data_IF_237408312382
#
_entry.id   IF_237408312382
#
_cell.length_a   1.000
_cell.length_b   1.000
_cell.length_c   1.000
_cell.angle_alpha   90.00
_cell.angle_beta   90.00
_cell.angle_gamma   90.00
#
_symmetry.space_group_name_H-M   'P 1'
#
loop_
_entity.id
_entity.type
_entity.pdbx_description
1 polymer ?
#
# COMPACT_ATOMS: atom_id res chain seq x y z
N UNK A 1 -67.55 26.94 -41.76
CA UNK A 1 -66.17 27.58 -41.48
C UNK A 1 -65.48 26.51 -40.85
N UNK A 2 -64.38 25.61 -41.14
CA UNK A 2 -63.69 24.88 -40.60
C UNK A 2 -62.25 25.32 -40.00
N UNK A 3 -61.77 25.35 -39.04
CA UNK A 3 -60.72 25.22 -38.38
C UNK A 3 -60.00 24.40 -38.01
N UNK A 4 -59.14 24.17 -38.54
CA UNK A 4 -57.68 23.14 -38.86
C UNK A 4 -56.79 23.76 -37.69
N UNK A 5 -56.89 22.58 -36.61
CA UNK A 5 -56.18 22.19 -35.42
C UNK A 5 -54.82 21.76 -35.84
N UNK A 6 -53.75 22.15 -36.09
CA UNK A 6 -52.59 21.51 -36.11
C UNK A 6 -51.72 21.08 -34.96
N UNK A 7 -51.15 20.00 -34.55
CA UNK A 7 -51.03 19.49 -33.63
C UNK A 7 -49.39 19.79 -33.75
N UNK A 8 -48.85 20.43 -32.44
CA UNK A 8 -47.28 20.65 -32.00
C UNK A 8 -46.94 19.52 -31.62
N UNK A 9 -46.11 18.68 -32.45
CA UNK A 9 -45.25 18.05 -32.17
C UNK A 9 -43.91 18.55 -31.31
N UNK A 10 -44.35 18.64 -30.14
CA UNK A 10 -43.05 18.75 -29.24
C UNK A 10 -41.88 17.57 -29.13
N UNK A 11 -40.90 17.45 -29.72
CA UNK A 11 -39.60 16.79 -29.76
C UNK A 11 -38.57 16.84 -28.60
N UNK A 12 -39.14 15.99 -27.99
CA UNK A 12 -38.38 15.90 -26.67
C UNK A 12 -36.68 15.11 -27.27
N UNK A 13 -35.83 16.05 -26.91
CA UNK A 13 -34.04 15.61 -27.07
C UNK A 13 -33.69 15.05 -26.26
N UNK A 14 -33.67 13.75 -26.07
CA UNK A 14 -33.26 12.86 -24.86
C UNK A 14 -31.60 12.96 -25.03
N UNK A 15 -30.70 13.80 -24.42
CA UNK A 15 -29.26 13.97 -23.95
C UNK A 15 -29.04 12.66 -23.44
N UNK A 16 -28.80 11.53 -24.42
CA UNK A 16 -27.73 10.71 -23.91
C UNK A 16 -26.49 11.10 -23.41
N UNK A 17 -26.05 11.09 -22.14
CA UNK A 17 -24.98 11.82 -21.63
C UNK A 17 -23.78 10.42 -21.75
N UNK A 18 -23.21 10.35 -22.88
CA UNK A 18 -21.93 8.98 -22.75
C UNK A 18 -21.01 9.51 -22.03
N UNK A 19 -21.42 8.29 -20.93
CA UNK A 19 -20.46 8.11 -19.57
C UNK A 19 -18.90 7.96 -20.53
N UNK A 20 -18.23 8.53 -20.64
CA UNK A 20 -16.59 8.20 -21.43
C UNK A 20 -16.23 7.41 -20.05
N UNK A 21 -15.70 5.97 -20.39
CA UNK A 21 -15.06 5.46 -19.37
C UNK A 21 -14.26 6.06 -18.84
N UNK A 22 -13.86 6.17 -17.46
CA UNK A 22 -12.89 6.45 -16.73
C UNK A 22 -11.53 5.65 -17.17
N UNK A 23 -10.39 6.19 -17.82
CA UNK A 23 -9.37 5.76 -18.15
C UNK A 23 -8.47 5.20 -16.96
N UNK A 24 -8.15 4.08 -16.90
CA UNK A 24 -7.32 3.92 -15.52
C UNK A 24 -5.83 3.89 -16.20
N UNK A 25 -4.98 4.68 -15.33
CA UNK A 25 -3.45 4.62 -15.57
C UNK A 25 -2.66 3.62 -14.96
N UNK A 26 -1.53 3.54 -15.57
CA UNK A 26 -0.46 2.73 -14.59
C UNK A 26 0.73 3.79 -14.23
N UNK A 27 0.83 4.03 -13.06
CA UNK A 27 1.11 4.72 -12.27
C UNK A 27 2.72 4.25 -11.78
N UNK A 28 3.97 4.49 -12.37
CA UNK A 28 5.32 4.41 -11.84
C UNK A 28 5.53 5.69 -11.48
N UNK A 29 6.58 4.87 -9.88
CA UNK A 29 7.13 5.70 -8.89
C UNK A 29 8.48 5.40 -8.57
N UNK A 30 9.70 6.39 -9.28
CA UNK A 30 10.92 5.97 -8.66
C UNK A 30 11.20 6.68 -7.62
N UNK A 31 11.80 6.07 -6.31
CA UNK A 31 12.25 6.91 -5.02
C UNK A 31 13.77 6.80 -5.04
N UNK A 32 14.07 7.90 -4.97
CA UNK A 32 15.36 7.99 -4.38
C UNK A 32 16.00 8.40 -3.02
N UNK A 33 16.78 8.15 -2.68
CA UNK A 33 17.17 8.80 -1.28
C UNK A 33 18.21 10.17 -1.83
N UNK A 34 18.62 11.05 -0.36
CA UNK A 34 19.19 11.90 -0.77
C UNK A 34 20.17 12.39 -1.58
N UNK A 35 20.96 10.75 -1.34
CA UNK A 35 21.96 11.16 -2.18
C UNK A 35 21.77 10.45 -3.39
N UNK A 36 20.61 10.59 -4.55
CA UNK A 36 20.37 10.04 -5.44
C UNK A 36 20.63 8.72 -5.91
N UNK A 37 20.85 7.91 -5.06
CA UNK A 37 20.98 6.65 -5.54
C UNK A 37 19.21 6.13 -5.26
N UNK A 38 18.86 4.94 -5.85
CA UNK A 38 17.61 3.89 -5.78
C UNK A 38 17.40 3.66 -4.19
N UNK A 39 16.15 4.11 -3.32
CA UNK A 39 15.54 3.44 -2.47
C UNK A 39 14.49 2.45 -2.30
N UNK A 40 14.77 1.63 -1.90
CA UNK A 40 14.18 0.35 -1.83
C UNK A 40 13.80 0.32 -0.74
N UNK A 41 12.33 -0.62 -0.34
CA UNK A 41 11.22 -0.95 0.56
C UNK A 41 11.03 0.67 1.39
N UNK A 42 10.66 1.31 0.21
CA UNK A 42 10.00 2.87 0.41
C UNK A 42 8.45 2.21 0.02
N UNK A 43 7.44 2.76 0.94
CA UNK A 43 5.87 2.53 0.52
C UNK A 43 5.54 3.67 -0.24
N UNK A 44 4.87 3.72 -1.05
CA UNK A 44 4.01 4.43 -2.18
C UNK A 44 2.38 4.17 -2.18
N UNK A 45 2.21 5.69 -1.80
CA UNK A 45 0.40 5.17 -2.02
C UNK A 45 0.28 6.54 -2.46
N UNK A 46 -0.86 6.66 -3.05
CA UNK A 46 -1.28 7.30 -4.09
C UNK A 46 -2.72 7.82 -3.43
N UNK A 47 -3.00 9.18 -3.42
CA UNK A 47 -4.52 9.29 -3.06
C UNK A 47 -4.67 10.49 -4.20
N UNK A 48 -5.66 9.73 -5.15
CA UNK A 48 -6.40 10.36 -6.08
C UNK A 48 -7.64 11.31 -5.56
N UNK A 49 -7.71 12.41 -5.82
CA UNK A 49 -8.47 14.13 -5.35
C UNK A 49 -10.25 13.12 -5.64
N UNK A 50 -10.26 12.45 -6.50
CA UNK A 50 -11.70 12.12 -6.86
C UNK A 50 -11.43 10.41 -6.23
N UNK A 51 -12.56 9.85 -5.97
CA UNK A 51 -12.57 8.15 -5.98
C UNK A 51 -12.63 7.47 -7.14
N UNK A 52 -11.76 6.84 -7.23
CA UNK A 52 -11.19 5.75 -8.24
C UNK A 52 -12.86 4.97 -8.28
N UNK A 53 -13.19 3.60 -9.51
CA UNK A 53 -14.10 2.84 -9.34
C UNK A 53 -13.42 1.88 -8.01
N UNK A 54 -14.99 1.26 -7.54
CA UNK A 54 -14.59 0.04 -6.41
C UNK A 54 -14.03 -0.87 -6.90
N UNK A 55 -12.46 -1.23 -6.08
CA UNK A 55 -12.03 -2.21 -6.54
C UNK A 55 -12.25 -3.31 -5.64
N UNK A 56 -11.96 -4.53 -6.13
CA UNK A 56 -12.28 -6.06 -5.44
C UNK A 56 -11.35 -5.97 -4.49
N UNK A 57 -12.00 -7.16 -3.28
CA UNK A 57 -10.91 -6.95 -1.83
C UNK A 57 -10.03 -7.51 -2.64
N UNK A 58 -8.49 -7.37 -1.74
CA UNK A 58 -7.56 -8.01 -1.65
C UNK A 58 -7.25 -8.91 -1.57
N UNK A 59 -6.62 -9.98 -2.42
CA UNK A 59 -6.09 -11.19 -1.77
C UNK A 59 -5.46 -11.03 -0.48
N UNK A 60 -5.47 -12.15 0.53
CA UNK A 60 -4.69 -11.99 1.50
C UNK A 60 -3.29 -11.98 1.04
N UNK A 61 -2.49 -11.37 2.06
CA UNK A 61 -1.58 -11.00 1.89
C UNK A 61 -0.24 -11.76 2.76
N UNK A 62 0.95 -12.32 2.55
CA UNK A 62 1.50 -13.31 3.56
C UNK A 62 2.24 -12.71 3.78
N UNK A 63 2.79 -13.26 5.30
CA UNK A 63 4.08 -12.41 5.88
C UNK A 63 4.73 -13.69 6.02
N UNK A 64 5.81 -14.50 5.93
CA UNK A 64 5.85 -15.64 6.27
C UNK A 64 7.19 -15.04 7.34
N UNK A 65 7.07 -15.75 8.46
CA UNK A 65 8.69 -15.62 9.35
C UNK A 65 9.53 -17.03 8.86
N UNK A 66 10.78 -16.59 8.37
CA UNK A 66 11.86 -17.57 7.78
C UNK A 66 13.24 -16.76 8.33
N UNK A 67 14.22 -17.87 8.72
CA UNK A 67 15.18 -17.08 9.31
C UNK A 67 15.65 -16.33 9.92
N UNK A 68 14.37 -16.23 11.37
CA UNK A 68 14.61 -15.13 12.18
C UNK A 68 14.05 -14.21 11.12
N UNK A 69 13.20 -13.80 10.29
CA UNK A 69 13.04 -12.45 9.68
C UNK A 69 11.66 -12.79 9.28
N UNK A 70 11.03 -11.05 9.23
CA UNK A 70 9.76 -11.43 8.80
C UNK A 70 9.97 -10.97 7.10
N UNK A 71 9.18 -11.37 6.35
CA UNK A 71 9.29 -11.28 4.59
C UNK A 71 8.15 -11.58 3.94
N UNK A 72 7.98 -10.52 3.49
CA UNK A 72 9.09 -9.43 3.31
C UNK A 72 9.21 -8.16 4.34
N UNK A 73 10.36 -7.78 4.45
CA UNK A 73 10.80 -6.84 5.71
C UNK A 73 9.51 -5.90 5.75
N UNK A 74 8.98 -5.30 4.77
CA UNK A 74 8.15 -4.04 4.75
C UNK A 74 7.32 -4.48 3.78
N UNK A 75 5.74 -4.66 4.44
CA UNK A 75 4.39 -4.11 3.74
C UNK A 75 3.60 -3.38 3.68
N UNK A 76 3.02 -3.28 2.35
CA UNK A 76 1.86 -2.57 2.75
C UNK A 76 0.81 -2.66 2.33
N UNK A 77 -0.44 -2.59 2.65
CA UNK A 77 -1.61 -2.60 2.26
C UNK A 77 -2.49 -1.89 2.16
N UNK A 78 -4.14 -1.90 1.50
CA UNK A 78 -5.10 -0.73 2.04
C UNK A 78 -5.72 -1.56 3.11
N UNK A 79 -6.12 -0.67 3.76
CA UNK A 79 -7.55 -0.83 4.98
C UNK A 79 -8.48 -2.06 4.57
N UNK A 80 -8.57 -2.35 5.47
CA UNK A 80 -10.02 -4.17 5.11
C UNK A 80 -9.07 -5.12 5.02
N UNK A 81 -7.81 -4.95 4.36
CA UNK A 81 -7.12 -6.32 4.14
C UNK A 81 -6.53 -7.33 4.94
N UNK A 82 -6.80 -8.31 4.85
CA UNK A 82 -6.34 -9.80 5.66
C UNK A 82 -5.24 -9.80 5.28
N UNK A 83 -3.95 -9.82 6.54
CA UNK A 83 -2.93 -10.25 6.06
C UNK A 83 -2.51 -12.09 7.22
N UNK A 84 -2.07 -12.84 6.39
CA UNK A 84 -1.84 -13.82 6.95
C UNK A 84 0.18 -13.59 7.64
N UNK A 85 0.26 -14.50 8.60
CA UNK A 85 1.29 -14.58 9.09
C UNK A 85 1.09 -15.89 9.31
N UNK A 86 2.88 -16.76 8.32
CA UNK A 86 2.69 -18.02 8.35
C UNK A 86 4.29 -18.07 8.72
N UNK A 87 4.57 -19.33 9.77
CA UNK A 87 6.12 -19.57 9.88
C UNK A 87 6.40 -21.20 9.65
N UNK A 88 7.52 -20.61 8.91
CA UNK A 88 8.44 -21.38 8.53
C UNK A 88 9.77 -21.74 8.63
N UNK A 89 10.05 -21.01 10.41
CA UNK A 89 11.04 -21.96 10.66
C UNK A 89 10.68 -23.20 11.66
N UNK A 90 11.81 -24.07 12.45
CA UNK A 90 11.46 -24.98 12.96
C UNK A 90 11.24 -24.62 14.49
N UNK A 91 11.23 -23.73 14.87
CA UNK A 91 10.76 -22.94 16.31
C UNK A 91 10.10 -22.18 16.21
N UNK A 92 9.28 -21.90 17.13
CA UNK A 92 7.76 -20.67 17.64
C UNK A 92 8.12 -18.99 17.49
N UNK A 93 7.31 -18.62 16.71
CA UNK A 93 7.58 -17.39 16.63
C UNK A 93 6.35 -16.81 17.88
N UNK A 94 6.44 -15.79 18.64
CA UNK A 94 5.61 -14.65 19.41
C UNK A 94 5.56 -13.33 18.79
N UNK A 95 4.47 -13.14 18.03
CA UNK A 95 4.67 -12.20 16.52
C UNK A 95 3.55 -11.01 17.36
N UNK A 96 3.75 -9.83 17.48
CA UNK A 96 3.08 -8.69 18.34
C UNK A 96 3.24 -7.45 17.59
N UNK A 97 2.05 -6.69 17.55
CA UNK A 97 2.34 -5.42 16.69
C UNK A 97 3.00 -4.41 17.80
N UNK A 98 3.73 -3.61 17.51
CA UNK A 98 4.64 -2.20 18.70
C UNK A 98 3.93 -0.77 18.00
N UNK A 99 4.31 0.05 18.75
CA UNK A 99 4.46 1.19 18.38
C UNK A 99 5.05 1.33 17.60
N UNK A 100 4.82 2.43 16.38
CA UNK A 100 5.54 2.79 15.56
C UNK A 100 5.98 4.07 15.83
N UNK A 101 6.95 4.70 14.58
CA UNK A 101 7.82 5.53 14.91
C UNK A 101 9.30 6.02 15.35
N UNK A 102 10.05 6.94 15.17
CA UNK A 102 11.50 6.79 15.82
C UNK A 102 11.36 7.05 17.15
N UNK A 103 10.10 7.50 17.98
CA UNK A 103 10.28 7.18 19.44
C UNK A 103 9.38 6.05 20.25
N UNK A 104 8.63 4.97 19.14
CA UNK A 104 7.34 4.55 19.72
C UNK A 104 6.27 5.10 20.23
N UNK A 105 6.21 6.15 19.82
CA UNK A 105 5.35 7.07 20.27
C UNK A 105 4.29 6.96 18.98
N UNK A 106 3.83 6.40 18.21
CA UNK A 106 2.38 5.88 17.24
C UNK A 106 1.94 4.84 17.52
N UNK A 107 0.76 4.98 18.37
CA UNK A 107 -0.29 4.00 18.53
C UNK A 107 -0.17 2.81 16.73
N UNK A 108 0.09 1.63 17.36
CA UNK A 108 -0.28 0.78 15.97
C UNK A 108 -2.24 0.95 15.26
N UNK A 109 -2.02 0.74 14.36
CA UNK A 109 -2.93 0.49 13.70
C UNK A 109 -4.10 -0.59 13.86
N UNK A 110 -3.38 -1.21 14.72
CA UNK A 110 -4.42 -2.55 15.15
C UNK A 110 -3.28 -3.40 16.21
N UNK A 111 -3.67 -3.42 17.23
CA UNK A 111 -3.03 -4.46 18.52
C UNK A 111 -3.40 -6.10 17.91
N UNK A 112 -2.32 -6.98 18.20
CA UNK A 112 -2.38 -8.18 17.99
C UNK A 112 -0.87 -8.75 18.54
N UNK A 113 -1.43 -9.97 19.19
CA UNK A 113 -0.34 -10.42 19.81
C UNK A 113 -0.21 -11.87 19.12
N UNK A 114 0.45 -13.26 18.66
CA UNK A 114 -0.15 -14.42 18.32
C UNK A 114 1.39 -15.28 18.64
N UNK A 115 1.05 -16.54 19.12
CA UNK A 115 2.16 -17.53 18.81
C UNK A 115 2.04 -18.72 17.90
N UNK A 116 2.87 -18.68 17.04
CA UNK A 116 3.23 -19.91 16.09
C UNK A 116 3.73 -21.07 16.25
N UNK A 117 3.54 -22.32 16.44
CA UNK A 117 4.73 -23.19 16.20
C UNK A 117 5.90 -23.09 15.36
N UNK A 118 6.63 -23.60 15.81
CA UNK A 118 7.43 -24.46 14.69
C UNK A 118 7.03 -25.15 13.90
N UNK A 119 7.47 -24.71 12.62
CA UNK A 119 7.11 -25.44 11.30
C UNK A 119 8.13 -26.57 11.34
N UNK A 120 7.10 -28.35 10.80
CA UNK A 120 7.33 -29.64 10.83
C UNK A 120 7.30 -29.83 9.39
N UNK A 121 7.66 -30.91 9.29
CA UNK A 121 7.67 -31.73 7.62
C UNK A 121 5.73 -31.93 7.73
N UNK A 122 5.16 -32.18 8.29
CA UNK A 122 3.30 -32.31 8.12
C UNK A 122 2.60 -30.89 8.22
N UNK A 123 3.03 -29.78 8.60
CA UNK A 123 2.41 -28.40 8.89
C UNK A 123 3.18 -27.26 9.20
N UNK A 124 2.47 -26.26 9.08
CA UNK A 124 2.84 -24.80 8.90
C UNK A 124 2.53 -23.99 9.23
N UNK A 125 2.38 -23.41 10.79
CA UNK A 125 1.36 -22.49 11.37
C UNK A 125 1.03 -21.67 10.85
N UNK A 126 -0.04 -21.18 10.79
CA UNK A 126 -0.45 -19.67 10.66
C UNK A 126 -1.48 -18.89 11.09
N UNK A 127 -1.91 -17.48 10.96
CA UNK A 127 -2.99 -16.79 11.59
C UNK A 127 -3.24 -15.53 10.50
N UNK A 128 -4.28 -15.09 10.75
CA UNK A 128 -4.67 -14.33 9.93
C UNK A 128 -5.23 -13.09 11.09
N UNK A 129 -5.09 -11.81 10.47
CA UNK A 129 -5.00 -10.60 11.22
C UNK A 129 -5.80 -9.74 10.04
N UNK A 130 -7.20 -9.01 10.08
CA UNK A 130 -7.62 -8.44 9.24
C UNK A 130 -7.37 -6.88 9.53
N UNK A 131 -7.11 -5.53 8.85
CA UNK A 131 -6.37 -4.54 9.31
C UNK A 131 -7.38 -3.52 8.84
N UNK A 132 -8.32 -2.89 9.94
CA UNK A 132 -9.28 -2.48 9.85
C UNK A 132 -9.24 -1.03 9.46
N UNK A 133 -7.73 -0.69 9.75
CA UNK A 133 -7.90 0.91 10.20
C UNK A 133 -6.58 1.64 9.49
N UNK A 134 -6.69 2.68 8.74
CA UNK A 134 -5.10 3.23 7.83
C UNK A 134 -4.28 3.15 9.03
N UNK A 135 -2.82 3.15 8.91
CA UNK A 135 -1.59 3.54 9.74
C UNK A 135 -0.67 2.77 9.70
N UNK A 136 0.28 2.75 10.90
CA UNK A 136 1.66 2.10 10.38
C UNK A 136 1.24 1.25 12.28
N UNK A 137 2.18 -0.35 11.80
CA UNK A 137 2.15 -1.20 12.55
C UNK A 137 3.89 -1.35 12.65
N UNK A 138 4.11 -1.57 13.57
CA UNK A 138 5.68 -2.53 13.73
C UNK A 138 5.38 -3.83 14.48
N UNK A 139 5.83 -4.97 13.40
CA UNK A 139 5.91 -6.06 13.74
C UNK A 139 7.53 -6.49 14.89
N UNK A 140 7.17 -7.21 16.02
CA UNK A 140 8.16 -7.69 16.31
C UNK A 140 7.69 -8.74 17.00
N UNK A 141 8.93 -9.79 17.50
CA UNK A 141 9.05 -10.89 18.06
C UNK A 141 9.47 -11.60 19.38
N UNK A 142 8.52 -11.87 20.34
CA UNK A 142 9.13 -11.73 22.09
C UNK A 142 10.00 -12.59 22.08
N UNK A 143 10.23 -13.33 21.00
CA UNK A 143 11.43 -14.95 21.29
C UNK A 143 12.59 -14.51 20.75
N UNK A 144 12.49 -13.45 19.76
CA UNK A 144 13.71 -12.76 19.44
C UNK A 144 13.35 -11.62 18.77
N UNK A 145 14.46 -11.01 19.49
CA UNK A 145 14.32 -9.95 20.00
C UNK A 145 14.84 -8.60 18.89
N UNK A 146 15.44 -9.33 17.78
CA UNK A 146 16.34 -8.17 16.98
C UNK A 146 15.05 -8.49 15.36
N UNK A 147 14.10 -9.41 15.74
CA UNK A 147 12.95 -10.02 14.73
C UNK A 147 11.67 -8.58 14.34
N UNK A 148 12.50 -7.26 13.83
CA UNK A 148 11.63 -6.73 12.91
C UNK A 148 10.60 -6.66 11.69
N UNK A 149 9.77 -6.55 11.63
CA UNK A 149 8.92 -5.84 10.37
C UNK A 149 7.89 -5.07 10.39
N UNK A 150 7.31 -4.35 9.03
CA UNK A 150 6.96 -2.65 9.29
C UNK A 150 5.51 -3.24 8.79
N UNK A 151 4.33 -2.84 8.95
CA UNK A 151 3.36 -2.94 8.16
C UNK A 151 2.46 -1.41 8.04
N UNK A 152 2.50 -1.06 6.86
CA UNK A 152 1.67 0.02 6.07
C UNK A 152 0.10 0.21 5.80
N UNK A 153 -0.44 0.50 6.76
CA UNK A 153 -2.11 0.37 6.26
C UNK A 153 -2.56 1.36 5.89
N UNK A 154 -2.63 1.38 4.23
CA UNK A 154 -3.52 2.69 3.42
C UNK A 154 -4.66 2.75 3.93
N UNK A 155 -4.69 4.02 3.45
CA UNK A 155 -6.19 4.80 2.98
C UNK A 155 -6.64 4.59 1.82
N UNK A 156 -6.10 4.23 1.56
CA UNK A 156 -6.46 4.17 -0.12
C UNK A 156 -5.91 2.53 -1.13
N UNK A 157 -6.58 2.42 -1.97
CA UNK A 157 -5.77 0.83 -2.31
C UNK A 157 -4.61 0.99 -3.42
N UNK A 158 -4.24 2.29 -3.91
CA UNK A 158 -2.94 2.61 -4.59
C UNK A 158 -1.72 2.45 -3.58
N UNK A 159 -1.82 1.49 -3.51
CA UNK A 159 -0.34 1.44 -2.31
C UNK A 159 0.41 0.31 -2.77
N UNK A 160 1.88 0.21 -2.53
CA UNK A 160 3.21 -0.87 -3.03
C UNK A 160 4.03 -0.50 -2.44
N UNK A 161 5.31 -1.57 -2.55
CA UNK A 161 6.95 -1.33 -1.67
C UNK A 161 7.69 -1.04 -3.21
N UNK A 162 8.53 -0.17 -2.91
CA UNK A 162 9.38 -0.26 -4.51
C UNK A 162 10.97 -1.17 -3.70
N UNK A 163 10.38 -1.84 -5.11
CA UNK A 163 11.61 -3.04 -5.04
C UNK A 163 13.09 -2.32 -4.86
N UNK A 164 14.05 -3.30 -5.19
CA UNK A 164 15.49 -3.07 -5.35
C UNK A 164 16.30 -1.81 -6.18
N UNK A 165 15.79 -1.83 -7.55
CA UNK A 165 15.66 -0.50 -8.30
C UNK A 165 15.24 0.66 -7.69
N UNK A 166 14.56 0.72 -6.49
CA UNK A 166 13.76 1.99 -6.05
C UNK A 166 12.69 2.28 -6.59
N UNK A 167 12.20 1.72 -7.81
CA UNK A 167 10.60 1.58 -8.67
C UNK A 167 9.34 0.88 -8.21
N UNK A 168 8.34 1.24 -8.33
CA UNK A 168 7.29 0.47 -8.27
C UNK A 168 5.90 1.05 -9.22
N UNK A 169 5.31 0.23 -9.59
CA UNK A 169 3.97 0.29 -10.25
C UNK A 169 2.87 -0.30 -9.73
N UNK A 170 2.06 1.03 -9.79
CA UNK A 170 0.74 1.12 -9.09
C UNK A 170 -0.38 1.06 -10.80
N UNK A 171 -0.87 -0.19 -10.68
CA UNK A 171 -1.90 -0.27 -11.82
C UNK A 171 -3.20 0.20 -11.06
N UNK A 172 -4.46 0.96 -12.41
CA UNK A 172 -5.74 1.36 -12.38
C UNK A 172 -5.90 2.49 -11.20
N UNK A 173 -4.84 3.33 -11.70
CA UNK A 173 -5.22 4.77 -11.08
C UNK A 173 -5.54 5.60 -12.05
N UNK A 174 -7.05 6.15 -11.00
CA UNK A 174 -8.13 7.00 -11.52
C UNK A 174 -7.39 8.64 -12.36
N UNK A 175 -7.58 8.95 -13.02
CA UNK A 175 -7.31 10.12 -14.05
C UNK A 175 -7.26 11.23 -13.07
N UNK A 176 -6.79 12.41 -13.30
CA UNK A 176 -6.77 13.42 -12.19
C UNK A 176 -5.54 13.80 -11.58
N UNK A 177 -5.90 14.63 -10.38
CA UNK A 177 -5.02 15.13 -9.61
C UNK A 177 -5.23 14.28 -8.28
N UNK A 178 -3.68 13.77 -8.25
CA UNK A 178 -3.27 13.06 -6.98
C UNK A 178 -2.35 13.30 -6.08
N UNK A 179 -2.22 12.69 -5.15
CA UNK A 179 -1.39 12.89 -3.85
C UNK A 179 -0.29 11.91 -4.00
N UNK A 180 1.24 12.17 -3.82
CA UNK A 180 1.88 10.91 -4.11
C UNK A 180 2.88 11.02 -2.50
N UNK A 181 2.38 9.82 -1.88
CA UNK A 181 2.95 9.98 -0.61
C UNK A 181 3.76 8.79 -0.38
N UNK A 182 4.85 9.00 0.55
CA UNK A 182 6.64 8.09 -0.18
C UNK A 182 6.37 7.87 1.81
N UNK A 183 6.93 6.30 2.57
CA UNK A 183 7.26 6.45 3.70
C UNK A 183 7.95 5.74 3.59
N UNK A 184 9.43 5.42 4.83
CA UNK A 184 10.45 4.33 5.23
C UNK A 184 10.30 4.13 6.45
N UNK A 185 10.80 3.08 6.71
CA UNK A 185 10.91 2.61 8.18
C UNK A 185 11.99 3.10 8.84
N UNK A 186 13.04 3.59 7.79
CA UNK A 186 14.12 4.46 8.49
C UNK A 186 14.40 5.64 8.19
N UNK A 187 12.82 6.62 8.20
CA UNK A 187 12.73 7.90 8.18
C UNK A 187 12.78 8.16 9.84
N UNK A 188 12.99 9.40 10.04
CA UNK A 188 12.86 10.35 11.40
C UNK A 188 11.62 11.27 11.59
N UNK A 189 11.18 11.74 10.30
CA UNK A 189 10.18 12.73 9.83
C UNK A 189 9.63 12.37 9.11
N UNK A 190 8.16 12.73 8.56
CA UNK A 190 7.85 12.39 7.39
C UNK A 190 8.35 13.57 6.09
N UNK A 191 7.94 12.73 5.63
CA UNK A 191 8.53 12.76 4.23
C UNK A 191 7.37 13.95 3.28
N UNK A 192 7.43 15.36 2.76
CA UNK A 192 6.39 16.38 1.94
C UNK A 192 5.58 15.09 0.63
N UNK A 193 4.66 15.05 0.91
CA UNK A 193 3.66 14.76 -0.36
C UNK A 193 3.78 15.08 -1.52
N UNK A 194 3.85 14.86 -2.73
CA UNK A 194 4.04 15.77 -3.64
C UNK A 194 2.45 15.58 -4.58
N UNK A 195 2.04 16.87 -5.36
CA UNK A 195 1.09 16.91 -6.30
C UNK A 195 1.33 16.59 -7.57
N UNK A 196 0.43 16.24 -8.09
CA UNK A 196 0.89 15.23 -9.53
C UNK A 196 -0.36 15.48 -10.12
N UNK A 197 0.11 14.92 -11.49
CA UNK A 197 -1.45 15.11 -12.32
C UNK A 197 -1.64 13.62 -12.76
N UNK A 198 -2.29 13.26 -13.24
CA UNK A 198 -2.74 11.26 -14.07
C UNK A 198 -3.41 12.16 -15.05
N UNK A 199 -3.38 11.90 -16.16
CA UNK A 199 -3.73 11.85 -17.38
C UNK A 199 -3.98 11.04 -18.85
N UNK A 200 -4.72 9.73 -18.74
CA UNK A 200 -5.10 8.82 -19.70
C UNK A 200 -4.29 7.94 -20.23
N UNK A 201 -2.99 8.22 -19.83
CA UNK A 201 -1.85 7.23 -19.99
C UNK A 201 -0.85 6.99 -19.28
N UNK A 202 -0.37 5.78 -19.07
CA UNK A 202 0.91 5.45 -18.28
C UNK A 202 1.52 6.94 -17.13
N UNK A 203 1.64 7.07 -16.49
CA UNK A 203 2.71 8.58 -15.82
C UNK A 203 3.47 7.83 -15.20
N UNK A 204 4.98 8.46 -15.33
CA UNK A 204 6.11 8.22 -14.31
C UNK A 204 6.83 9.29 -13.37
N UNK A 205 6.77 9.21 -11.94
CA UNK A 205 7.01 10.29 -11.41
C UNK A 205 8.46 9.84 -10.41
N UNK A 206 9.25 11.10 -10.12
CA UNK A 206 10.06 10.97 -9.28
C UNK A 206 9.74 11.32 -8.08
N UNK A 207 10.48 10.18 -6.71
CA UNK A 207 10.07 11.12 -5.50
C UNK A 207 11.84 11.63 -4.56
N UNK A 208 12.33 11.72 -4.03
CA UNK A 208 13.33 11.77 -3.44
C UNK A 208 12.85 12.00 -1.64
N UNK A 209 13.72 10.83 -0.89
CA UNK A 209 13.58 11.03 0.43
C UNK A 209 14.53 12.14 0.78
N UNK A 210 14.28 12.65 1.47
CA UNK A 210 14.50 13.52 2.59
C UNK A 210 15.87 13.43 3.57
N UNK A 211 16.59 12.01 3.71
CA UNK A 211 17.29 11.14 3.85
C UNK A 211 18.01 10.41 3.04
N UNK A 212 19.01 9.73 3.42
CA UNK A 212 19.74 8.50 2.51
C UNK A 212 19.40 7.12 3.49
N UNK A 213 18.94 6.47 2.87
CA UNK A 213 18.45 5.31 3.56
C UNK A 213 20.07 4.51 3.33
N UNK A 214 19.94 3.63 4.45
CA UNK A 214 20.98 2.67 5.07
C UNK A 214 21.25 1.81 3.94
N UNK A 215 22.55 1.82 3.61
CA UNK A 215 22.61 0.68 2.53
C UNK A 215 22.71 -0.86 3.16
N UNK A 216 21.56 -1.45 2.62
CA UNK A 216 21.46 -3.16 3.36
C UNK A 216 23.12 -3.44 2.66
N UNK A 217 23.38 -4.00 3.45
CA UNK A 217 24.77 -5.31 3.77
C UNK A 217 23.84 -6.72 3.26
N UNK A 218 24.41 -6.97 1.65
CA UNK A 218 24.02 -8.18 1.43
C UNK A 218 24.93 -9.32 2.28
N UNK A 219 24.07 -9.76 2.87
CA UNK A 219 24.25 -11.31 3.79
C UNK A 219 24.63 -12.23 2.52
N UNK A 220 25.99 -12.25 2.47
CA UNK A 220 26.64 -13.43 1.13
C UNK A 220 26.26 -14.69 1.83
#
# INVERSE_FOLDING_TARGET
MNRLHLPFLAAAALALALALPARAASVTVNVHGADGQPASNVVVQLVPAKPGAPRPPWTPVVIVQRDIHFVPTVTAVPAGTTVRFSNQDPYDHHIRSEPAGPFGNIAPAKTFEMRLAGATAEKVASADVTLDKPGLIVLGCHLHGSMRGHLYVASTPWVAVTDASGSVTIADVPDGELEVRTWSPEQLVDQPAMQKQVGGANAVFDATLNFTPPKRRRHG
#
